data_IF_198501139989
#
_entry.id   IF_198501139989
#
_cell.length_a   1.000
_cell.length_b   1.000
_cell.length_c   1.000
_cell.angle_alpha   90.00
_cell.angle_beta   90.00
_cell.angle_gamma   90.00
#
_symmetry.space_group_name_H-M   'P 1'
#
loop_
_entity.id
_entity.type
_entity.pdbx_description
1 polymer ?
#
# COMPACT_ATOMS: atom_id res chain seq x y z
N UNK A 1 -2.79 3.45 4.43
CA UNK A 1 -3.54 2.13 3.95
C UNK A 1 -4.61 2.50 2.77
N UNK A 2 -4.44 2.37 2.02
CA UNK A 2 -5.43 2.77 0.93
C UNK A 2 -6.06 1.73 -0.24
N UNK A 3 -7.19 1.51 -0.47
CA UNK A 3 -7.59 0.69 -1.00
C UNK A 3 -7.82 0.70 -2.67
N UNK A 4 -6.89 -0.37 -3.70
CA UNK A 4 -6.97 0.44 -5.14
C UNK A 4 -8.07 -0.41 -5.66
N UNK A 5 -8.31 0.87 -6.79
CA UNK A 5 -9.75 0.65 -7.61
C UNK A 5 -9.80 1.00 -9.17
N UNK A 6 -10.28 0.39 -10.36
CA UNK A 6 -10.38 0.73 -11.36
C UNK A 6 -11.74 2.27 -11.40
N UNK A 7 -11.86 2.76 -10.78
CA UNK A 7 -12.74 3.85 -10.64
C UNK A 7 -14.24 3.30 -9.56
N UNK A 8 -15.35 4.21 -9.09
CA UNK A 8 -16.36 4.35 -8.36
C UNK A 8 -16.54 2.82 -8.02
N UNK A 9 -17.05 2.18 -6.76
CA UNK A 9 -17.30 1.13 -6.59
C UNK A 9 -16.65 -0.46 -6.82
N UNK A 10 -15.44 -0.05 -7.11
CA UNK A 10 -15.24 -1.39 -7.87
C UNK A 10 -13.22 -1.84 -7.20
N UNK A 11 -13.88 -1.69 -5.52
CA UNK A 11 -12.56 -1.97 -4.51
C UNK A 11 -13.07 -3.52 -4.37
N UNK A 12 -11.52 -4.03 -4.51
CA UNK A 12 -11.09 -5.55 -4.84
C UNK A 12 -10.47 -5.90 -3.48
N UNK A 13 -9.66 -6.70 -3.57
CA UNK A 13 -8.43 -6.75 -3.02
C UNK A 13 -7.05 -6.02 -3.05
N UNK A 14 -6.92 -5.55 -3.75
CA UNK A 14 -5.27 -4.45 -4.22
C UNK A 14 -5.71 -3.39 -3.33
N UNK A 15 -4.52 -3.25 -2.39
CA UNK A 15 -3.85 -2.12 -1.66
C UNK A 15 -2.47 -1.36 -1.49
N UNK A 16 -2.36 -0.23 -1.22
CA UNK A 16 -1.12 1.05 -1.04
C UNK A 16 -1.03 0.91 -0.15
N UNK A 17 0.31 1.00 -0.14
CA UNK A 17 0.96 2.08 1.22
C UNK A 17 1.17 3.00 0.15
N UNK A 18 1.07 4.13 1.42
CA UNK A 18 1.41 5.52 0.85
C UNK A 18 2.43 6.13 1.83
N UNK A 19 3.84 6.09 1.26
CA UNK A 19 5.12 6.16 2.64
C UNK A 19 5.57 7.84 2.23
N UNK A 20 4.83 8.62 1.44
CA UNK A 20 4.96 10.04 1.45
C UNK A 20 3.84 11.18 2.27
N UNK A 21 4.44 12.15 2.25
CA UNK A 21 3.54 13.20 2.77
C UNK A 21 2.43 13.27 2.05
N UNK A 22 1.90 12.77 1.11
CA UNK A 22 0.73 12.79 0.13
C UNK A 22 -0.55 11.78 0.72
N UNK A 23 -0.05 11.01 1.90
CA UNK A 23 -1.33 10.05 1.97
C UNK A 23 -2.71 10.99 2.81
N UNK A 24 -2.37 11.93 3.11
CA UNK A 24 -3.85 12.66 3.36
C UNK A 24 -4.27 13.68 2.31
N UNK A 25 -3.91 13.69 1.28
CA UNK A 25 -4.02 14.30 -0.34
C UNK A 25 -4.46 13.31 -0.92
N UNK A 26 -4.76 12.20 -1.35
CA UNK A 26 -5.75 11.63 -1.88
C UNK A 26 -6.77 11.96 -2.50
N UNK A 27 -7.21 12.10 -3.65
CA UNK A 27 -8.76 12.45 -4.15
C UNK A 27 -9.94 11.51 -3.48
N UNK A 28 -11.14 12.13 -3.08
CA UNK A 28 -12.22 11.43 -2.28
C UNK A 28 -12.36 9.69 -3.09
N UNK A 29 -11.70 9.95 -4.06
CA UNK A 29 -11.79 8.67 -5.50
C UNK A 29 -11.29 7.62 -4.39
N UNK A 30 -10.84 7.47 -3.13
CA UNK A 30 -9.67 6.33 -2.73
C UNK A 30 -11.05 5.84 -1.40
N UNK A 31 -10.54 4.74 -1.05
CA UNK A 31 -11.11 4.60 0.69
C UNK A 31 -9.70 4.51 1.33
N UNK A 32 -9.80 5.13 2.20
CA UNK A 32 -8.36 5.22 3.04
C UNK A 32 -9.18 3.95 4.13
N UNK A 33 -8.31 3.37 4.30
CA UNK A 33 -8.75 2.25 5.49
C UNK A 33 -7.79 1.77 6.55
N UNK A 34 -7.00 2.43 6.96
CA UNK A 34 -5.86 2.40 8.06
C UNK A 34 -4.25 3.39 7.82
N UNK A 35 -3.74 3.04 8.81
CA UNK A 35 -2.20 3.56 8.72
C UNK A 35 -1.50 2.97 9.13
N UNK A 36 0.25 2.72 8.74
CA UNK A 36 0.88 1.65 9.37
C UNK A 36 1.07 2.26 10.90
N UNK A 37 1.77 1.71 12.12
CA UNK A 37 1.48 2.06 13.28
C UNK A 37 3.22 1.95 13.46
N UNK A 38 3.90 1.24 12.93
CA UNK A 38 5.08 0.48 13.09
C UNK A 38 5.48 -0.26 11.75
N UNK A 39 6.91 -0.37 11.08
CA UNK A 39 7.63 -0.82 10.15
C UNK A 39 7.43 -0.31 8.94
N UNK A 40 6.94 1.65 8.94
CA UNK A 40 7.57 1.79 7.40
C UNK A 40 8.67 2.12 7.01
N UNK A 41 8.99 2.30 7.98
CA UNK A 41 10.85 2.08 7.45
C UNK A 41 11.06 0.93 6.04
N UNK A 42 10.40 -0.02 6.70
CA UNK A 42 9.98 -1.44 5.17
C UNK A 42 9.42 -0.79 4.68
N UNK A 43 8.42 -0.22 4.24
CA UNK A 43 7.46 0.31 3.41
C UNK A 43 8.39 1.21 2.36
N UNK A 44 9.16 1.92 2.96
CA UNK A 44 10.38 2.72 2.62
C UNK A 44 11.05 2.13 1.69
N UNK A 45 12.13 0.91 2.29
CA UNK A 45 13.07 0.09 1.84
C UNK A 45 12.37 -0.35 0.47
N UNK A 46 10.88 -1.11 0.96
CA UNK A 46 10.22 -1.54 -0.78
C UNK A 46 10.00 -0.51 -1.75
N UNK A 47 9.92 0.50 -1.41
CA UNK A 47 9.63 1.32 -2.64
C UNK A 47 10.82 1.85 -3.35
N UNK A 48 12.39 1.71 -3.01
CA UNK A 48 13.43 1.63 -3.22
C UNK A 48 13.80 0.93 -3.92
N UNK A 49 13.12 -0.49 -4.12
CA UNK A 49 13.43 -1.76 -4.93
C UNK A 49 13.36 -1.40 -6.30
N UNK A 50 14.50 -1.68 -7.12
CA UNK A 50 14.81 -1.33 -8.19
C UNK A 50 13.20 -1.67 -9.33
N UNK A 51 12.70 -0.83 -10.26
CA UNK A 51 11.45 -1.44 -11.27
C UNK A 51 11.83 -1.33 -12.75
N UNK A 52 11.06 -1.90 -13.44
CA UNK A 52 11.31 -2.27 -14.72
C UNK A 52 9.92 -1.60 -15.32
N UNK A 53 9.47 -2.25 -16.73
CA UNK A 53 8.50 -1.56 -17.56
C UNK A 53 7.10 -1.66 -16.52
N UNK A 54 6.51 -0.63 -16.50
CA UNK A 54 5.19 -0.51 -15.77
C UNK A 54 5.29 -0.69 -14.40
N UNK A 55 6.32 -0.14 -13.67
CA UNK A 55 6.86 -0.20 -12.27
C UNK A 55 6.97 -1.15 -11.52
N UNK A 56 6.81 -2.55 -12.12
CA UNK A 56 6.94 -3.18 -11.31
C UNK A 56 8.62 -3.67 -10.75
N UNK A 57 8.49 -4.35 -9.30
CA UNK A 57 9.72 -4.60 -8.78
C UNK A 57 10.66 -5.95 -10.12
N UNK A 58 11.93 -5.52 -9.86
CA UNK A 58 12.62 -6.03 -10.82
C UNK A 58 13.38 -7.59 -9.78
N UNK A 59 12.93 -7.54 -8.61
CA UNK A 59 13.40 -8.52 -7.62
C UNK A 59 12.08 -8.54 -6.82
N UNK A 60 10.80 -9.64 -6.53
CA UNK A 60 9.94 -10.25 -5.99
C UNK A 60 9.58 -9.68 -4.99
N UNK A 61 8.73 -8.87 -4.19
CA UNK A 61 8.72 -8.80 -3.15
C UNK A 61 7.49 -9.44 -2.55
N UNK A 62 7.36 -10.21 -1.94
CA UNK A 62 6.21 -11.21 -1.38
C UNK A 62 5.85 -11.28 -0.30
N UNK A 63 4.26 -10.66 0.21
CA UNK A 63 3.63 -10.66 1.36
C UNK A 63 3.76 -12.70 1.91
N UNK A 64 4.45 -13.06 2.41
CA UNK A 64 4.65 -14.20 2.86
C UNK A 64 3.40 -14.90 3.76
N UNK A 65 2.70 -13.76 4.90
CA UNK A 65 1.71 -14.27 5.70
C UNK A 65 1.64 -12.90 5.83
N UNK A 66 0.18 -12.86 6.94
CA UNK A 66 -0.60 -11.82 7.19
C UNK A 66 -1.32 -12.56 8.44
N UNK A 67 -1.33 -11.97 9.34
CA UNK A 67 -1.62 -12.31 11.04
C UNK A 67 -2.50 -11.28 11.27
N UNK A 68 -4.36 -11.43 11.67
CA UNK A 68 -4.72 -10.69 12.56
C UNK A 68 -4.97 -10.18 13.75
N UNK A 69 -4.88 -9.09 14.38
CA UNK A 69 -4.64 -9.05 15.78
C UNK A 69 -5.45 -8.25 16.07
N UNK A 70 -6.03 -8.28 17.31
CA UNK A 70 -7.11 -7.34 18.38
C UNK A 70 -5.99 -6.45 18.39
N UNK A 71 -6.36 -5.21 18.77
CA UNK A 71 -5.67 -4.03 19.44
C UNK A 71 -5.66 -4.36 20.93
N UNK A 72 -5.44 -4.22 22.06
CA UNK A 72 -5.67 -4.07 23.24
C UNK A 72 -6.32 -3.20 23.61
#
# INVERSE_FOLDING_TARGET
>A
LVMANAGPDTNGSQFFVVTGPSGGGLPPAYALFGKVVRGLEVATAIQDVATGPGDRPTTDVVIESVTVTAAD
#
